data_IF_164494262645
#
_entry.id   IF_164494262645
#
_cell.length_a   1.000
_cell.length_b   1.000
_cell.length_c   1.000
_cell.angle_alpha   90.00
_cell.angle_beta   90.00
_cell.angle_gamma   90.00
#
_symmetry.space_group_name_H-M   'P 1'
#
loop_
_entity.id
_entity.type
_entity.pdbx_description
1 polymer ?
#
# COMPACT_ATOMS: atom_id res chain seq x y z
N UNK A 1 1.62 16.19 10.29
CA UNK A 1 2.06 14.44 9.77
C UNK A 1 2.23 14.27 8.85
N UNK A 2 3.61 14.08 8.43
CA UNK A 2 4.16 13.87 7.37
C UNK A 2 3.93 12.57 6.72
N UNK A 3 3.88 12.58 5.49
CA UNK A 3 3.91 10.88 4.97
C UNK A 3 4.67 11.06 3.66
N UNK A 4 5.69 9.81 3.37
CA UNK A 4 7.02 9.58 2.16
C UNK A 4 6.21 8.49 2.00
N UNK A 5 6.22 8.46 0.68
CA UNK A 5 5.88 7.62 -0.43
C UNK A 5 7.21 6.44 -0.80
N UNK A 6 7.03 5.56 0.04
CA UNK A 6 8.46 4.57 -0.57
C UNK A 6 7.77 4.01 -2.09
N UNK A 7 8.88 3.74 -3.15
CA UNK A 7 8.59 3.77 -4.78
C UNK A 7 9.86 2.44 -4.61
N UNK A 8 10.06 1.45 -4.43
CA UNK A 8 11.03 0.62 -5.13
C UNK A 8 10.23 -0.20 -5.89
N UNK A 9 10.84 -0.77 -7.12
CA UNK A 9 10.74 -1.83 -7.76
C UNK A 9 10.94 -3.84 -7.15
N UNK A 10 11.87 -3.74 -6.29
CA UNK A 10 12.45 -5.01 -5.52
C UNK A 10 11.61 -4.64 -3.88
N UNK A 11 11.40 -6.07 -3.48
CA UNK A 11 10.86 -5.83 -2.06
C UNK A 11 12.37 -5.63 -1.45
N UNK A 12 13.35 -6.75 -1.40
CA UNK A 12 14.32 -6.35 -0.59
C UNK A 12 14.86 -4.78 -0.67
N UNK A 13 15.30 -4.41 -1.66
CA UNK A 13 15.58 -2.74 -1.17
C UNK A 13 14.64 -1.90 -0.73
N UNK A 14 12.84 -2.30 -1.23
CA UNK A 14 12.10 -1.72 -0.54
C UNK A 14 12.07 -1.71 0.86
N UNK A 15 12.19 -2.97 1.40
CA UNK A 15 12.65 -2.99 2.88
C UNK A 15 13.91 -2.76 3.78
N UNK A 16 15.05 -2.78 2.60
CA UNK A 16 16.02 -2.00 3.35
C UNK A 16 16.08 -0.41 3.59
N UNK A 17 14.75 0.50 2.43
CA UNK A 17 15.15 1.31 2.96
C UNK A 17 14.14 2.19 3.54
N UNK A 18 13.10 1.02 4.35
CA UNK A 18 12.04 1.19 4.94
C UNK A 18 12.36 2.25 6.21
N UNK A 19 13.46 2.10 7.12
CA UNK A 19 13.95 2.87 7.98
C UNK A 19 14.26 4.02 7.86
N UNK A 20 14.72 4.25 6.92
CA UNK A 20 15.20 5.36 6.68
C UNK A 20 13.90 6.52 6.36
N UNK A 21 13.38 6.11 5.29
CA UNK A 21 11.26 6.39 5.39
C UNK A 21 11.06 6.93 6.19
N UNK A 22 11.04 5.90 7.73
CA UNK A 22 10.85 6.27 8.67
C UNK A 22 11.39 7.17 9.69
N UNK A 23 12.77 7.42 9.61
CA UNK A 23 13.63 8.74 10.07
C UNK A 23 12.94 10.02 9.87
N UNK A 24 12.35 10.49 8.76
CA UNK A 24 11.89 11.16 8.20
C UNK A 24 10.71 11.46 8.03
N UNK A 25 9.91 10.57 8.47
CA UNK A 25 8.49 10.82 8.29
C UNK A 25 7.60 9.78 9.37
N UNK A 26 5.94 10.66 9.74
CA UNK A 26 5.23 10.10 10.63
C UNK A 26 4.68 8.95 10.10
N UNK A 27 4.45 8.94 8.99
CA UNK A 27 3.84 7.69 8.42
C UNK A 27 4.46 7.25 7.08
N UNK A 28 4.79 6.21 6.48
CA UNK A 28 5.54 6.01 5.14
C UNK A 28 4.12 5.30 4.43
N UNK A 29 3.66 5.67 2.89
CA UNK A 29 3.11 5.28 2.19
C UNK A 29 3.94 3.84 1.50
N UNK A 30 3.16 2.73 1.36
CA UNK A 30 3.82 1.56 0.49
C UNK A 30 3.28 1.62 -1.20
N UNK A 31 3.96 2.15 -1.67
CA UNK A 31 3.51 2.11 -3.11
C UNK A 31 3.65 0.70 -4.05
N UNK A 32 2.61 -0.41 -3.39
CA UNK A 32 2.55 -1.69 -4.35
C UNK A 32 2.59 -1.75 -5.62
N UNK A 33 2.01 -1.03 -6.17
CA UNK A 33 2.05 -0.91 -7.93
C UNK A 33 3.83 -0.42 -8.31
N UNK A 34 4.18 -0.09 -7.46
CA UNK A 34 5.62 0.15 -8.20
C UNK A 34 6.61 -1.27 -8.50
N UNK A 35 5.40 -2.54 -6.82
CA UNK A 35 6.92 -3.55 -6.67
C UNK A 35 6.46 -4.26 -8.28
N UNK A 36 7.74 -5.28 -8.41
CA UNK A 36 7.23 -5.74 -9.41
C UNK A 36 6.62 -7.61 -8.92
N UNK A 37 6.81 -7.67 -7.85
CA UNK A 37 6.49 -8.77 -6.85
C UNK A 37 5.54 -8.52 -5.40
N UNK A 38 4.30 -7.51 -5.23
CA UNK A 38 3.46 -6.81 -4.20
C UNK A 38 3.59 -7.89 -3.37
N UNK A 39 3.97 -7.11 -1.81
CA UNK A 39 3.58 -8.02 -0.55
C UNK A 39 3.37 -6.70 0.44
N UNK A 40 2.32 -7.53 1.09
CA UNK A 40 1.84 -6.37 2.58
C UNK A 40 3.10 -6.99 3.80
N UNK A 41 2.52 -8.56 4.56
CA UNK A 41 2.92 -8.79 5.41
C UNK A 41 4.61 -8.63 6.17
N UNK A 42 5.31 -8.41 4.98
CA UNK A 42 6.71 -7.89 5.06
C UNK A 42 6.86 -6.95 5.54
N UNK A 43 6.30 -5.99 5.07
CA UNK A 43 6.43 -4.58 5.61
C UNK A 43 6.24 -4.49 6.96
N UNK A 44 4.59 -4.88 6.91
CA UNK A 44 3.95 -4.66 8.84
C UNK A 44 5.10 -5.55 9.46
N UNK A 45 5.80 -6.47 9.51
CA UNK A 45 6.16 -7.65 10.58
C UNK A 45 7.76 -6.06 10.53
N UNK A 46 8.16 -5.84 9.99
CA UNK A 46 9.24 -5.10 10.11
C UNK A 46 8.95 -3.65 10.39
N UNK A 47 8.13 -2.40 10.03
CA UNK A 47 7.75 -1.37 10.33
C UNK A 47 7.76 -1.32 11.71
N UNK A 48 8.20 0.00 12.12
CA UNK A 48 7.94 0.91 13.47
C UNK A 48 7.16 1.67 13.47
N UNK A 49 6.64 2.46 12.11
CA UNK A 49 6.02 3.47 12.03
C UNK A 49 4.49 2.99 11.35
N UNK A 50 3.49 3.62 11.64
CA UNK A 50 2.42 3.47 10.79
C UNK A 50 2.12 3.58 8.88
N UNK A 51 1.77 2.20 8.95
CA UNK A 51 1.92 2.28 6.98
C UNK A 51 0.55 2.94 6.56
N UNK A 52 0.38 3.57 5.63
CA UNK A 52 -0.03 3.61 4.64
C UNK A 52 -0.16 2.81 3.01
N UNK A 53 -1.05 1.75 2.71
CA UNK A 53 -0.83 0.97 1.36
C UNK A 53 -1.51 1.49 0.73
N UNK A 54 -1.04 1.89 -1.11
CA UNK A 54 -1.59 2.35 -1.92
C UNK A 54 -0.88 1.09 -3.09
N UNK A 55 -2.27 0.82 -3.64
CA UNK A 55 -2.42 -0.28 -5.07
C UNK A 55 -2.68 1.04 -6.01
N UNK A 56 -2.04 2.06 -6.35
CA UNK A 56 -2.32 2.87 -7.35
C UNK A 56 -2.86 2.24 -9.34
N UNK A 57 -4.63 2.28 -9.35
CA UNK A 57 -4.21 1.88 -11.10
C UNK A 57 -3.87 2.08 -11.86
N UNK A 58 -3.44 2.32 -13.10
CA UNK A 58 -2.32 3.00 -13.90
C UNK A 58 -3.07 4.29 -14.69
N UNK A 59 -4.93 3.98 -15.12
CA UNK A 59 -5.35 5.48 -15.19
C UNK A 59 -5.13 6.60 -14.49
N UNK A 60 -4.50 6.16 -13.21
CA UNK A 60 -4.68 7.32 -12.12
C UNK A 60 -3.15 7.55 -11.75
N UNK A 61 -2.43 7.28 -12.61
CA UNK A 61 -1.14 7.52 -12.63
C UNK A 61 -0.22 6.36 -11.72
N UNK A 62 -0.79 5.22 -11.98
CA UNK A 62 -0.02 4.39 -10.82
C UNK A 62 1.07 3.72 -12.07
N UNK A 63 1.96 2.66 -11.01
CA UNK A 63 3.45 2.24 -12.31
C UNK A 63 3.32 1.17 -13.05
N UNK A 64 2.04 0.21 -13.03
CA UNK A 64 1.71 -0.84 -13.58
C UNK A 64 -0.23 -1.18 -13.75
N UNK A 65 -0.29 -1.95 -14.55
CA UNK A 65 -1.26 -2.16 -15.22
C UNK A 65 -1.64 -3.71 -14.44
N UNK A 66 -2.70 -3.45 -13.35
CA UNK A 66 -3.25 -4.77 -13.02
C UNK A 66 -5.02 -4.61 -12.83
N UNK A 67 -5.54 -5.63 -12.71
CA UNK A 67 -7.31 -5.91 -12.69
C UNK A 67 -7.47 -5.44 -11.24
N UNK A 68 -8.57 -5.01 -10.80
CA UNK A 68 -9.01 -4.18 -10.12
C UNK A 68 -8.81 -5.19 -8.59
N UNK A 69 -9.80 -6.34 -9.07
CA UNK A 69 -9.78 -7.31 -7.68
C UNK A 69 -8.16 -7.96 -7.45
N UNK A 70 -7.43 -8.04 -8.63
CA UNK A 70 -6.00 -8.02 -7.93
C UNK A 70 -5.54 -6.77 -6.66
N UNK A 71 -5.64 -5.54 -7.02
CA UNK A 71 -4.96 -4.54 -6.18
C UNK A 71 -6.48 -4.72 -5.14
N UNK A 72 -7.49 -5.01 -4.72
CA UNK A 72 -8.47 -5.32 -3.56
C UNK A 72 -7.77 -6.29 -2.89
N UNK A 73 -7.06 -7.20 -3.32
CA UNK A 73 -6.96 -8.46 -2.48
C UNK A 73 -6.02 -7.76 -1.63
N UNK A 74 -4.51 -6.90 -2.33
CA UNK A 74 -3.58 -6.88 -1.30
C UNK A 74 -4.34 -5.64 0.03
N UNK A 75 -5.22 -4.41 -0.74
CA UNK A 75 -5.14 -3.43 -0.17
C UNK A 75 -6.31 -4.26 1.35
N UNK A 76 -7.35 -4.76 1.05
CA UNK A 76 -7.61 -6.04 2.14
C UNK A 76 -6.73 -6.85 3.02
N UNK A 77 -5.55 -7.62 2.29
CA UNK A 77 -4.62 -8.09 3.16
C UNK A 77 -4.17 -7.16 3.81
N UNK A 78 -3.76 -6.01 3.31
CA UNK A 78 -2.99 -4.53 4.78
C UNK A 78 -4.16 -3.81 5.55
N UNK A 79 -5.38 -3.99 5.03
CA UNK A 79 -6.59 -3.41 6.20
C UNK A 79 -6.82 -4.70 7.15
N UNK A 80 -6.54 -6.02 6.82
CA UNK A 80 -7.08 -6.88 8.23
C UNK A 80 -5.88 -7.15 8.53
N UNK A 81 -4.62 -6.78 8.20
CA UNK A 81 -3.36 -7.13 9.55
C UNK A 81 -2.96 -6.01 9.73
N UNK A 82 -3.59 -5.18 9.96
CA UNK A 82 -3.34 -3.83 10.89
C UNK A 82 -2.40 -2.55 9.99
N UNK A 83 -2.48 -2.24 9.22
CA UNK A 83 -2.33 -1.03 8.26
C UNK A 83 -2.86 0.07 9.00
N UNK A 84 -2.45 1.23 8.97
CA UNK A 84 -2.81 2.62 9.15
C UNK A 84 -3.90 2.93 8.10
N UNK A 85 -3.50 3.01 7.55
CA UNK A 85 -4.54 3.16 6.21
C UNK A 85 -4.36 2.58 4.76
N UNK A 86 -5.50 2.33 3.95
CA UNK A 86 -5.22 1.70 2.71
C UNK A 86 -5.90 3.15 1.49
N UNK A 87 -5.34 3.02 0.60
CA UNK A 87 -5.29 4.13 -0.51
C UNK A 87 -6.56 3.45 -1.34
N UNK A 88 -7.89 3.76 -1.48
CA UNK A 88 -8.81 2.85 -2.48
C UNK A 88 -8.82 4.16 -3.31
N UNK A 89 -9.15 3.94 -4.79
CA UNK A 89 -9.49 5.12 -5.25
C UNK A 89 -10.77 5.23 -5.48
N UNK A 90 -11.72 6.05 -5.62
CA UNK A 90 -13.16 6.63 -5.61
C UNK A 90 -13.51 6.07 -6.82
N UNK A 91 -12.83 5.88 -7.86
CA UNK A 91 -13.29 5.04 -9.41
C UNK A 91 -13.77 3.73 -9.02
N UNK A 92 -13.19 2.91 -8.31
CA UNK A 92 -13.48 1.71 -8.31
C UNK A 92 -14.90 1.39 -7.60
N UNK A 93 -15.76 2.17 -7.35
CA UNK A 93 -17.31 2.35 -6.75
C UNK A 93 -17.45 2.07 -5.45
N UNK A 94 -19.23 2.56 -5.04
CA UNK A 94 -19.53 2.08 -3.76
C UNK A 94 -19.52 1.22 -3.51
N UNK A 95 -19.77 -0.16 -4.26
CA UNK A 95 -19.70 -1.51 -3.67
C UNK A 95 -18.45 -2.12 -3.32
N UNK A 96 -17.08 -2.06 -4.02
CA UNK A 96 -16.33 -1.95 -3.90
C UNK A 96 -15.72 -1.12 -2.58
N UNK A 97 -16.10 0.11 -1.96
CA UNK A 97 -15.65 0.81 -0.99
C UNK A 97 -16.50 0.62 0.20
N UNK A 98 -17.52 -0.43 0.21
CA UNK A 98 -18.49 -1.33 0.94
C UNK A 98 -17.86 -2.08 1.83
N UNK A 99 -17.31 -2.65 0.36
CA UNK A 99 -16.79 -4.33 0.67
C UNK A 99 -15.37 -4.02 1.46
N UNK A 100 -14.73 -2.91 1.10
CA UNK A 100 -12.98 -3.02 2.01
C UNK A 100 -13.80 -2.28 3.03
N UNK A 101 -14.25 -1.89 3.35
CA UNK A 101 -15.16 -1.64 4.97
C UNK A 101 -15.59 -2.43 5.78
N UNK A 102 -15.75 -3.43 5.30
CA UNK A 102 -16.01 -4.64 6.21
C UNK A 102 -15.35 -5.98 6.20
N UNK A 103 -14.00 -5.45 5.81
CA UNK A 103 -12.73 -6.42 5.76
C UNK A 103 -11.81 -5.64 6.77
N UNK A 104 -12.18 -4.65 7.52
CA UNK A 104 -11.37 -3.76 8.89
C UNK A 104 -12.13 -3.89 10.04
#
# INVERSE_FOLDING_TARGET
MICVSLVEEDLTQALDLLPRAEEVADLVEIRLDALKAPAVKPFLARAKKPLLFTYRAKNEGGFRESPLEERLSFLKEAASHGAFAVDLELAAGAEVIAELKTSC
#
